data_IF_383170957453
#
_entry.id   IF_383170957453
#
_cell.length_a   1.000
_cell.length_b   1.000
_cell.length_c   1.000
_cell.angle_alpha   90.00
_cell.angle_beta   90.00
_cell.angle_gamma   90.00
#
_symmetry.space_group_name_H-M   'P 1'
#
loop_
_entity.id
_entity.type
_entity.pdbx_description
1 polymer ?
#
# COMPACT_ATOMS: atom_id res chain seq x y z
N UNK A 1 16.24 -16.70 71.74
CA UNK A 1 16.20 -15.82 71.11
C UNK A 1 17.27 -15.92 70.03
N UNK A 2 16.48 -16.22 68.98
CA UNK A 2 17.41 -16.35 67.38
C UNK A 2 17.85 -14.99 66.37
N UNK A 3 18.93 -14.60 66.93
CA UNK A 3 19.25 -14.00 65.54
C UNK A 3 19.11 -14.20 64.38
N UNK A 4 18.39 -14.27 63.26
CA UNK A 4 18.79 -14.39 62.08
C UNK A 4 19.32 -13.49 61.06
N UNK A 5 20.11 -12.97 60.69
CA UNK A 5 20.84 -12.71 59.43
C UNK A 5 19.55 -12.82 58.54
N UNK A 6 19.35 -11.60 57.66
CA UNK A 6 18.66 -11.35 56.21
C UNK A 6 19.60 -10.88 55.59
N UNK A 7 19.76 -12.17 54.06
CA UNK A 7 20.51 -11.73 52.97
C UNK A 7 19.55 -10.45 52.32
N UNK A 8 20.15 -9.54 51.72
CA UNK A 8 20.10 -8.69 50.93
C UNK A 8 20.03 -9.49 49.37
N UNK A 9 18.68 -8.76 49.41
CA UNK A 9 18.05 -9.57 48.25
C UNK A 9 18.51 -8.60 47.17
N UNK A 10 19.56 -8.50 46.22
CA UNK A 10 19.84 -7.70 45.45
C UNK A 10 19.35 -8.31 44.01
N UNK A 11 17.74 -7.76 44.02
CA UNK A 11 17.14 -7.41 42.49
C UNK A 11 17.92 -7.43 41.52
N UNK A 12 18.68 -8.15 40.72
CA UNK A 12 18.86 -8.07 39.82
C UNK A 12 17.84 -8.53 38.75
N UNK A 13 17.50 -7.27 38.29
CA UNK A 13 16.43 -6.82 37.12
C UNK A 13 17.42 -6.98 35.89
N UNK A 14 17.22 -8.25 35.22
CA UNK A 14 17.10 -8.81 33.93
C UNK A 14 16.31 -6.91 33.01
N UNK A 15 17.45 -6.25 32.93
CA UNK A 15 17.16 -5.14 31.81
C UNK A 15 17.15 -6.05 30.46
N UNK A 16 16.31 -6.84 30.07
CA UNK A 16 16.02 -7.16 28.64
C UNK A 16 16.81 -5.97 27.92
N UNK A 17 17.54 -6.24 27.03
CA UNK A 17 18.11 -5.60 26.17
C UNK A 17 16.77 -5.25 25.01
N UNK A 18 16.29 -3.54 25.52
CA UNK A 18 14.99 -3.72 24.56
C UNK A 18 15.50 -3.65 23.05
N UNK A 19 15.58 -4.31 22.35
CA UNK A 19 15.63 -4.53 21.32
C UNK A 19 15.44 -3.07 19.86
N UNK A 20 16.26 -2.77 19.52
CA UNK A 20 15.58 -1.35 18.82
C UNK A 20 14.34 -2.02 17.81
N UNK A 21 13.62 -1.35 17.87
CA UNK A 21 12.14 -1.41 17.47
C UNK A 21 12.17 -1.62 16.16
N UNK A 22 12.59 -2.62 15.72
CA UNK A 22 11.93 -3.49 14.33
C UNK A 22 11.83 -2.27 13.54
N UNK A 23 12.46 -1.55 12.88
CA UNK A 23 11.19 -0.67 11.98
C UNK A 23 10.33 -1.30 11.53
N UNK A 24 9.10 -0.56 11.53
CA UNK A 24 7.63 -1.60 10.93
C UNK A 24 8.14 -1.63 9.84
N UNK A 25 7.58 -2.51 8.82
CA UNK A 25 7.50 -3.68 8.30
C UNK A 25 7.11 -2.10 6.86
N UNK A 26 6.44 -1.09 7.23
CA UNK A 26 6.55 -0.43 5.91
C UNK A 26 7.40 0.75 6.15
N UNK A 27 8.01 0.64 7.03
CA UNK A 27 9.10 1.87 6.95
C UNK A 27 10.91 0.73 6.54
N UNK A 28 10.66 -0.47 6.76
CA UNK A 28 11.34 -1.80 5.87
C UNK A 28 11.29 -1.17 4.36
N UNK A 29 9.86 -1.69 3.92
CA UNK A 29 9.46 -1.75 2.48
C UNK A 29 10.26 -0.03 1.89
N UNK A 30 9.29 0.65 2.44
CA UNK A 30 9.54 2.36 2.25
C UNK A 30 11.30 2.37 1.71
N UNK A 31 12.18 1.98 2.82
CA UNK A 31 13.75 2.31 2.54
C UNK A 31 13.87 1.07 1.92
N UNK A 32 13.71 0.07 1.30
CA UNK A 32 14.16 -0.55 0.34
C UNK A 32 13.62 -0.14 -0.93
N UNK A 33 12.50 0.38 -1.32
CA UNK A 33 11.77 1.26 -2.58
C UNK A 33 12.95 2.54 -2.69
N UNK A 34 12.96 3.17 -1.81
CA UNK A 34 13.67 4.18 -1.92
C UNK A 34 15.44 3.81 -2.27
N UNK A 35 15.95 3.23 -1.37
CA UNK A 35 17.08 2.18 -2.05
C UNK A 35 17.28 1.97 -3.86
N UNK A 36 16.10 1.43 -4.17
CA UNK A 36 16.71 0.36 -5.65
C UNK A 36 15.40 1.74 -6.56
N UNK A 37 14.25 1.89 -6.40
CA UNK A 37 13.56 2.60 -7.36
C UNK A 37 12.86 3.67 -6.60
N UNK A 38 13.74 4.63 -5.99
CA UNK A 38 12.62 6.14 -5.47
C UNK A 38 11.61 6.65 -5.63
N UNK A 39 10.99 6.51 -7.09
CA UNK A 39 10.30 6.96 -8.07
C UNK A 39 9.40 6.64 -7.97
N UNK A 40 8.88 5.12 -7.16
CA UNK A 40 7.86 4.48 -6.97
C UNK A 40 7.39 5.22 -5.88
N UNK A 41 7.59 5.68 -4.92
CA UNK A 41 7.03 6.68 -3.57
C UNK A 41 6.50 7.60 -3.79
N UNK A 42 6.62 8.33 -5.39
CA UNK A 42 5.95 9.12 -5.41
C UNK A 42 4.22 8.88 -5.78
N UNK A 43 3.90 7.61 -5.88
CA UNK A 43 2.63 7.26 -6.36
C UNK A 43 2.04 6.02 -5.17
N UNK A 44 3.33 5.56 -3.96
CA UNK A 44 2.98 4.46 -3.41
C UNK A 44 2.53 5.45 -2.00
N UNK A 45 2.18 4.80 -0.83
CA UNK A 45 2.04 5.29 0.61
C UNK A 45 1.54 4.03 1.49
N UNK A 46 2.44 4.15 2.18
CA UNK A 46 2.55 2.58 3.53
C UNK A 46 2.30 2.93 4.24
N UNK A 47 1.65 2.54 5.04
CA UNK A 47 1.18 2.11 6.37
C UNK A 47 0.46 3.87 6.87
N UNK A 48 -0.23 4.27 5.53
CA UNK A 48 -0.99 5.46 5.95
C UNK A 48 -2.78 5.34 6.28
N UNK A 49 -3.11 6.56 6.50
CA UNK A 49 -5.03 5.87 6.47
C UNK A 49 -5.25 6.18 4.72
N UNK A 50 -6.04 5.45 4.44
CA UNK A 50 -6.26 5.44 2.82
C UNK A 50 -7.27 6.92 2.69
N UNK A 51 -7.31 7.78 1.89
CA UNK A 51 -7.85 8.31 1.16
C UNK A 51 -9.09 8.83 1.06
N UNK A 52 -10.17 9.68 1.68
CA UNK A 52 -11.61 9.02 1.17
C UNK A 52 -11.82 8.38 -0.28
N UNK A 53 -11.48 8.40 -1.18
CA UNK A 53 -11.39 8.11 -1.89
C UNK A 53 -11.00 6.73 -3.00
N UNK A 54 -9.97 6.29 -2.14
CA UNK A 54 -9.30 5.04 -2.14
C UNK A 54 -10.38 4.26 -1.87
N UNK A 55 -10.35 3.50 -3.09
CA UNK A 55 -10.95 1.97 -3.15
C UNK A 55 -10.09 0.50 -3.17
N UNK A 56 -10.43 -0.13 -2.89
CA UNK A 56 -10.29 -1.87 -2.58
C UNK A 56 -10.57 -1.95 -3.71
N UNK A 57 -9.95 -3.35 -4.05
CA UNK A 57 -10.53 -4.37 -5.45
C UNK A 57 -11.58 -5.06 -5.56
N UNK A 58 -12.53 -5.55 -4.28
CA UNK A 58 -13.43 -5.38 -4.30
C UNK A 58 -14.36 -4.47 -4.60
N UNK A 59 -14.14 -3.09 -3.86
CA UNK A 59 -15.42 -1.97 -4.24
C UNK A 59 -15.26 -1.49 -5.47
N UNK A 60 -13.92 -1.16 -6.17
CA UNK A 60 -13.93 -0.32 -7.56
C UNK A 60 -14.47 -1.26 -8.35
N UNK A 61 -14.28 -2.75 -8.47
CA UNK A 61 -14.83 -3.60 -9.29
C UNK A 61 -15.96 -3.84 -9.39
N UNK A 62 -16.47 -3.68 -8.78
CA UNK A 62 -18.71 -3.92 -8.37
C UNK A 62 -18.97 -2.88 -9.39
N UNK A 63 -20.04 -3.66 -10.26
CA UNK A 63 -20.70 -2.83 -11.24
C UNK A 63 -20.82 -1.27 -11.63
N UNK A 64 -21.45 -1.09 -10.35
CA UNK A 64 -21.77 0.57 -10.43
C UNK A 64 -20.71 1.03 -10.30
N UNK A 65 -19.59 0.81 -9.35
CA UNK A 65 -18.08 1.84 -9.13
C UNK A 65 -17.59 1.90 -10.55
N UNK A 66 -17.65 0.59 -10.89
CA UNK A 66 -16.51 0.68 -12.39
C UNK A 66 -17.36 1.39 -13.43
N UNK A 67 -18.95 1.42 -13.61
CA UNK A 67 -19.85 2.48 -14.91
C UNK A 67 -19.02 3.76 -14.12
N UNK A 68 -19.27 3.89 -13.02
CA UNK A 68 -19.46 5.34 -12.83
C UNK A 68 -17.65 6.39 -13.09
N UNK A 69 -16.86 5.34 -12.49
CA UNK A 69 -15.39 5.48 -13.06
C UNK A 69 -15.23 5.66 -14.52
N UNK A 70 -15.23 4.98 -14.89
CA UNK A 70 -15.01 4.49 -16.54
C UNK A 70 -16.33 5.87 -17.32
N UNK A 71 -16.66 6.04 -16.97
CA UNK A 71 -18.13 7.48 -16.95
C UNK A 71 -16.95 8.70 -17.06
N UNK A 72 -16.11 9.06 -15.61
CA UNK A 72 -15.17 10.28 -15.35
C UNK A 72 -14.36 10.17 -16.15
N UNK A 73 -13.32 9.18 -16.50
CA UNK A 73 -12.71 8.69 -17.20
C UNK A 73 -12.99 9.29 -18.72
N UNK A 74 -13.80 8.58 -19.27
CA UNK A 74 -14.48 8.64 -20.49
C UNK A 74 -14.49 10.38 -20.39
N UNK A 75 -15.45 11.07 -20.28
CA UNK A 75 -15.69 12.32 -20.16
C UNK A 75 -14.50 13.08 -20.17
N UNK A 76 -13.25 12.61 -19.32
CA UNK A 76 -11.92 13.47 -19.02
C UNK A 76 -11.34 13.50 -20.80
N UNK A 77 -11.23 11.83 -21.22
CA UNK A 77 -10.75 11.77 -22.37
C UNK A 77 -11.48 12.49 -23.91
N UNK A 78 -12.73 12.22 -23.53
CA UNK A 78 -13.70 12.88 -24.41
C UNK A 78 -14.06 14.29 -24.95
N UNK A 79 -13.86 15.03 -24.02
CA UNK A 79 -14.19 16.20 -23.41
C UNK A 79 -13.63 17.71 -24.76
N UNK A 80 -12.89 17.15 -25.52
CA UNK A 80 -12.42 17.77 -26.58
C UNK A 80 -13.27 17.29 -28.15
N UNK A 81 -13.64 16.22 -27.60
CA UNK A 81 -14.29 15.76 -29.16
C UNK A 81 -15.58 14.99 -28.77
N UNK A 82 -16.76 15.64 -28.88
CA UNK A 82 -17.60 15.46 -27.93
C UNK A 82 -19.16 14.38 -29.23
N UNK A 83 -18.66 14.80 -31.14
CA UNK A 83 -19.14 14.02 -31.65
C UNK A 83 -18.25 12.67 -31.86
N UNK A 84 -17.18 12.30 -31.07
CA UNK A 84 -16.52 10.36 -30.84
C UNK A 84 -17.32 9.82 -30.20
N UNK A 85 -17.26 8.50 -31.20
CA UNK A 85 -18.08 7.49 -30.10
C UNK A 85 -17.36 6.92 -29.09
N UNK A 86 -17.84 7.19 -27.93
CA UNK A 86 -17.32 6.75 -26.21
C UNK A 86 -16.87 5.05 -26.44
N UNK A 87 -15.44 4.51 -26.40
CA UNK A 87 -15.60 3.43 -26.53
C UNK A 87 -14.77 2.95 -25.03
N UNK A 88 -15.71 2.08 -24.32
CA UNK A 88 -15.19 1.44 -22.96
C UNK A 88 -14.39 0.69 -22.93
N UNK A 89 -13.98 -0.83 -23.74
CA UNK A 89 -12.98 -1.29 -24.33
C UNK A 89 -11.40 -1.28 -23.99
N UNK A 90 -11.44 -0.22 -24.91
CA UNK A 90 -9.96 0.52 -25.34
C UNK A 90 -9.44 0.97 -23.46
N UNK A 91 -10.92 1.51 -22.81
CA UNK A 91 -10.23 2.29 -21.68
C UNK A 91 -9.93 1.66 -20.58
N UNK A 92 -10.63 0.52 -20.74
CA UNK A 92 -10.81 -0.58 -19.51
C UNK A 92 -9.17 -1.25 -19.84
N UNK A 93 -8.91 -1.37 -20.76
CA UNK A 93 -7.43 -2.07 -21.08
C UNK A 93 -6.88 -0.74 -20.81
N UNK A 94 -6.43 0.00 -21.09
CA UNK A 94 -4.93 1.19 -20.44
C UNK A 94 -5.31 1.22 -19.05
N UNK A 95 -6.62 1.50 -18.57
CA UNK A 95 -6.64 1.33 -16.92
C UNK A 95 -6.15 0.08 -16.33
N UNK A 96 -6.31 -1.33 -16.93
CA UNK A 96 -5.90 -2.53 -16.58
C UNK A 96 -4.17 -2.49 -16.52
N UNK A 97 -3.79 -2.14 -17.57
CA UNK A 97 -1.69 -1.52 -17.47
C UNK A 97 -1.47 -0.45 -16.47
N UNK A 98 -2.54 0.69 -16.33
CA UNK A 98 -1.84 1.17 -15.14
C UNK A 98 -1.83 0.58 -14.25
N UNK A 99 -2.94 -0.04 -13.47
CA UNK A 99 -3.27 -0.72 -12.41
C UNK A 99 -1.97 -1.81 -11.97
N UNK A 100 -1.64 -2.17 -13.05
CA UNK A 100 -0.70 -3.49 -13.18
C UNK A 100 0.73 -3.43 -12.84
N UNK A 101 0.94 -2.18 -14.04
CA UNK A 101 2.42 -1.23 -14.10
C UNK A 101 2.45 -0.47 -12.53
N UNK A 102 1.79 -0.14 -11.95
CA UNK A 102 1.82 0.76 -10.68
C UNK A 102 1.90 0.22 -9.43
N UNK A 103 1.31 -1.43 -9.62
CA UNK A 103 0.92 -2.14 -8.21
C UNK A 103 2.25 -3.21 -8.43
N UNK A 104 2.41 -4.11 -9.35
CA UNK A 104 3.37 -5.02 -9.72
C UNK A 104 4.54 -4.99 -9.22
N UNK A 105 5.62 -3.56 -9.77
CA UNK A 105 6.82 -3.36 -9.62
C UNK A 105 7.07 -3.33 -7.93
N UNK A 106 6.38 -1.95 -7.01
CA UNK A 106 6.46 -2.37 -5.98
C UNK A 106 6.23 -3.29 -4.83
N UNK A 107 5.32 -4.86 -5.55
CA UNK A 107 5.11 -5.79 -4.38
C UNK A 107 5.80 -6.36 -4.94
N UNK A 108 6.31 -6.68 -6.34
CA UNK A 108 7.23 -7.26 -6.50
C UNK A 108 8.68 -7.15 -5.76
N UNK A 109 9.45 -6.10 -5.70
CA UNK A 109 10.16 -5.17 -4.89
C UNK A 109 10.21 -5.89 -3.48
N UNK A 110 8.97 -5.61 -3.17
CA UNK A 110 8.77 -5.84 -1.41
C UNK A 110 9.07 -7.14 -1.09
N UNK A 111 8.34 -8.30 -2.11
CA UNK A 111 8.39 -9.26 -1.65
C UNK A 111 9.80 -10.36 -2.01
N UNK A 112 10.62 -9.68 -2.96
CA UNK A 112 12.13 -10.05 -3.13
C UNK A 112 12.91 -9.92 -2.09
N UNK A 113 12.93 -8.50 -1.21
CA UNK A 113 13.54 -8.02 -0.34
C UNK A 113 13.43 -8.27 0.93
N UNK A 114 11.85 -8.50 1.81
CA UNK A 114 11.61 -8.51 3.03
C UNK A 114 11.81 -9.78 3.51
N UNK A 115 13.01 -10.17 4.70
CA UNK A 115 12.82 -11.31 4.85
C UNK A 115 11.46 -12.05 5.42
N UNK A 116 9.98 -11.48 5.52
CA UNK A 116 9.40 -12.32 5.85
C UNK A 116 8.35 -12.00 4.69
N UNK A 117 7.45 -13.08 4.42
CA UNK A 117 6.11 -12.97 3.47
C UNK A 117 5.70 -12.30 3.65
N UNK A 118 5.12 -11.49 3.02
CA UNK A 118 3.99 -10.40 2.93
C UNK A 118 2.84 -11.02 2.70
N UNK A 119 1.76 -10.49 3.51
CA UNK A 119 0.10 -10.88 2.80
C UNK A 119 -0.17 -9.84 1.85
N UNK A 120 0.03 -10.26 0.93
CA UNK A 120 -0.70 -9.56 -0.61
C UNK A 120 -2.58 -9.33 -1.02
N UNK A 121 -2.77 -9.80 -0.28
CA UNK A 121 -4.25 -10.16 -0.30
C UNK A 121 -5.21 -8.60 -0.47
N UNK A 122 -5.95 -8.66 -1.83
CA UNK A 122 -6.22 -7.18 -2.79
C UNK A 122 -6.92 -6.15 -1.28
N UNK A 123 -7.49 -6.90 -0.43
CA UNK A 123 -8.06 -5.88 0.57
C UNK A 123 -7.12 -4.43 1.29
N UNK A 124 -5.63 -4.94 1.24
CA UNK A 124 -4.66 -4.32 1.92
C UNK A 124 -3.69 -3.11 0.79
N UNK A 125 -4.72 -3.04 -0.26
CA UNK A 125 -4.61 -2.02 -1.46
C UNK A 125 -5.67 -1.54 -1.64
N UNK A 126 -5.15 -0.52 -1.68
CA UNK A 126 -6.42 0.98 -1.48
C UNK A 126 -5.68 2.12 -3.11
N UNK A 127 -6.69 1.81 -4.25
CA UNK A 127 -6.27 2.63 -5.25
C UNK A 127 -6.85 4.03 -5.30
N UNK A 128 -6.48 5.41 -5.52
CA UNK A 128 -6.94 6.35 -5.85
C UNK A 128 -7.06 6.33 -7.23
N UNK A 129 -8.19 6.73 -7.70
CA UNK A 129 -8.25 7.34 -8.97
C UNK A 129 -8.78 8.75 -9.32
N UNK A 130 -8.15 9.01 -10.26
CA UNK A 130 -7.84 10.39 -11.07
C UNK A 130 -8.53 10.04 -12.30
N UNK A 131 -9.15 11.65 -12.53
CA UNK A 131 -9.94 11.75 -13.90
C UNK A 131 -9.04 11.33 -15.57
N UNK A 132 -7.36 11.49 -15.12
CA UNK A 132 -6.53 11.29 -16.07
C UNK A 132 -6.10 9.88 -15.69
N UNK A 133 -6.61 9.03 -14.65
CA UNK A 133 -5.42 7.87 -14.96
C UNK A 133 -5.39 7.45 -13.74
#
# INVERSE_FOLDING_TARGET
>A
MAYRSAPLYEDIIWRTHLQPQDAGLAQAVRATIAKHREHLLEFIRLDEPAPLNAMTLAQWSSPNALSSLLAVYSDHIYRNQPTMIRENKPLISLWAQWYIGLMVPPLMLALLTQEKALDVSPEHFHAEFHETG
#
